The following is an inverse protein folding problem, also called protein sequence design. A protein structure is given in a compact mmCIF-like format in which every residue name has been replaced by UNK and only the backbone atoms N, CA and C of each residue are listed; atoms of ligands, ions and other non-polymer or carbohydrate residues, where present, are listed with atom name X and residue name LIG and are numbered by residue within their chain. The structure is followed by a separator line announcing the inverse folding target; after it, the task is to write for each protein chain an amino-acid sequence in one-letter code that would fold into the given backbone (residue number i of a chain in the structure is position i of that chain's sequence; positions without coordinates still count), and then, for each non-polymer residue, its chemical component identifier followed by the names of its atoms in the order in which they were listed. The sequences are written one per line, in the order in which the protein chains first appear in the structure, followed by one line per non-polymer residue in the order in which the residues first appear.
data_IF_251555437446
#
_entry.id   IF_251555437446
#
_cell.length_a   1.000
_cell.length_b   1.000
_cell.length_c   1.000
_cell.angle_alpha   90.00
_cell.angle_beta   90.00
_cell.angle_gamma   90.00
#
_symmetry.space_group_name_H-M   'P 1'
#
loop_
_entity.id
_entity.type
_entity.pdbx_description
1 polymer ?
#
# COMPACT_ATOMS: atom_id res chain seq x y z
N UNK A 1 24.79 -0.44 -10.01
CA UNK A 1 23.64 0.45 -9.88
C UNK A 1 23.41 1.56 -10.62
N UNK A 2 24.55 3.25 -10.29
CA UNK A 2 24.75 4.38 -10.80
C UNK A 2 24.42 4.32 -12.72
N UNK A 3 25.24 3.70 -12.77
CA UNK A 3 26.00 3.64 -14.33
C UNK A 3 24.88 2.38 -15.28
N UNK A 4 24.51 1.27 -14.25
CA UNK A 4 23.53 1.02 -14.84
C UNK A 4 22.00 1.31 -15.17
N UNK A 5 21.33 2.23 -14.21
CA UNK A 5 20.61 2.98 -14.13
C UNK A 5 20.38 3.78 -15.78
N UNK A 6 21.48 4.78 -15.70
CA UNK A 6 22.14 5.23 -16.35
C UNK A 6 21.62 4.79 -18.31
N UNK A 7 21.70 3.53 -17.69
CA UNK A 7 21.49 2.94 -19.62
C UNK A 7 20.06 2.80 -19.44
N UNK A 8 18.86 3.07 -18.54
CA UNK A 8 17.54 2.85 -18.97
C UNK A 8 17.45 4.27 -19.00
N UNK A 9 18.03 5.60 -19.43
CA UNK A 9 17.14 6.63 -19.65
C UNK A 9 18.45 7.61 -20.19
N UNK A 10 17.75 8.40 -21.76
CA UNK A 10 18.29 9.20 -22.03
C UNK A 10 18.99 10.80 -22.28
N UNK A 11 17.91 10.90 -20.15
CA UNK A 11 18.49 12.11 -19.53
C UNK A 11 19.83 12.14 -19.00
N UNK A 12 20.10 12.73 -18.44
CA UNK A 12 21.31 13.32 -18.33
C UNK A 12 21.51 13.47 -16.77
N UNK A 13 20.57 13.35 -15.89
CA UNK A 13 20.10 12.94 -14.84
C UNK A 13 19.62 12.05 -14.58
N UNK A 14 19.80 11.26 -12.87
CA UNK A 14 19.14 10.37 -12.16
C UNK A 14 19.11 11.02 -10.54
N UNK A 15 17.92 10.42 -9.83
CA UNK A 15 17.90 10.41 -8.84
C UNK A 15 18.57 9.59 -8.11
N UNK A 16 19.06 9.62 -6.88
CA UNK A 16 19.97 8.80 -6.01
C UNK A 16 19.72 9.57 -4.54
N UNK A 17 18.96 8.65 -4.46
CA UNK A 17 18.27 8.65 -2.53
C UNK A 17 19.00 7.81 -1.69
N UNK A 18 19.25 8.16 -0.63
CA UNK A 18 19.22 7.08 0.82
C UNK A 18 19.01 5.95 1.11
N UNK A 19 19.99 4.80 1.08
CA UNK A 19 18.97 3.23 1.15
C UNK A 19 18.22 3.98 2.58
N UNK A 20 16.87 3.13 2.51
CA UNK A 20 15.67 3.14 3.97
C UNK A 20 16.00 2.02 4.38
N UNK A 21 16.27 0.90 5.17
CA UNK A 21 16.09 -0.10 6.12
C UNK A 21 14.86 -0.35 6.90
N UNK A 22 14.52 0.52 6.77
CA UNK A 22 12.76 0.51 7.77
C UNK A 22 12.12 -0.59 7.46
N UNK A 23 11.15 -0.77 8.22
CA UNK A 23 9.81 -1.69 7.96
C UNK A 23 9.43 -0.88 6.95
N UNK A 24 8.60 -1.00 5.98
CA UNK A 24 8.06 -0.63 4.85
C UNK A 24 6.31 -0.91 4.39
N UNK A 25 5.29 0.06 4.33
CA UNK A 25 4.24 -0.36 4.12
C UNK A 25 3.91 0.27 3.20
N UNK A 26 2.28 -0.43 2.59
CA UNK A 26 1.73 0.29 1.82
C UNK A 26 0.13 1.11 2.10
N UNK A 27 -0.27 1.75 2.33
CA UNK A 27 -1.67 2.62 3.37
C UNK A 27 -2.52 2.87 1.60
N UNK A 28 -3.70 2.71 2.00
CA UNK A 28 -4.56 3.18 1.27
C UNK A 28 -6.18 3.97 1.82
N UNK A 29 -6.30 4.94 0.99
CA UNK A 29 -7.58 6.23 2.31
C UNK A 29 -8.76 6.69 1.15
N UNK A 30 -9.35 6.89 1.52
CA UNK A 30 -10.29 7.90 0.71
C UNK A 30 -10.32 9.07 1.57
N UNK A 31 -10.05 10.32 0.55
CA UNK A 31 -10.37 11.75 1.27
C UNK A 31 -12.35 11.70 0.95
N UNK A 32 -12.82 12.33 1.80
CA UNK A 32 -14.10 13.02 1.82
C UNK A 32 -14.33 13.92 2.67
N UNK A 33 -14.70 15.28 1.41
CA UNK A 33 -15.03 16.06 1.86
C UNK A 33 -13.59 17.04 2.89
N UNK A 34 -12.59 16.45 2.55
CA UNK A 34 -11.71 17.07 2.52
C UNK A 34 -10.62 16.57 3.78
N UNK A 35 -11.80 15.01 4.18
CA UNK A 35 -10.88 14.38 5.62
C UNK A 35 -10.25 12.97 4.89
N UNK A 36 -9.12 12.72 5.68
CA UNK A 36 -8.77 11.56 5.14
C UNK A 36 -9.31 10.57 5.91
N UNK A 37 -9.97 9.51 5.10
CA UNK A 37 -10.31 7.76 5.70
C UNK A 37 -9.58 6.48 5.59
N UNK A 38 -9.12 5.95 6.46
CA UNK A 38 -7.99 5.03 6.49
C UNK A 38 -8.97 3.55 6.06
N UNK A 39 -8.13 3.20 4.62
CA UNK A 39 -9.21 1.86 4.47
C UNK A 39 -8.33 0.23 4.48
N UNK A 40 -6.80 0.99 4.59
CA UNK A 40 -6.14 -0.25 4.84
C UNK A 40 -4.54 0.10 5.59
N UNK A 41 -3.91 -0.37 5.92
CA UNK A 41 -2.43 -0.34 6.48
C UNK A 41 -2.13 -2.36 5.83
N UNK A 42 -1.11 -1.92 4.85
CA UNK A 42 -0.43 -3.63 4.61
C UNK A 42 1.14 -3.78 5.26
N UNK A 43 1.68 -4.32 5.65
CA UNK A 43 3.18 -4.85 6.00
C UNK A 43 3.53 -5.01 4.18
N UNK A 44 4.58 -4.43 3.96
CA UNK A 44 5.21 -4.61 2.54
C UNK A 44 6.50 -5.51 3.04
N UNK A 45 6.50 -7.09 2.89
CA UNK A 45 7.55 -7.48 3.32
C UNK A 45 8.24 -7.62 2.11
N UNK A 46 10.12 -8.01 1.84
CA UNK A 46 11.13 -7.86 1.30
C UNK A 46 11.77 -9.34 1.06
N UNK A 47 12.46 -9.75 0.32
CA UNK A 47 13.90 -10.44 0.56
C UNK A 47 14.85 -10.24 1.23
N UNK A 48 15.61 -10.94 2.05
CA UNK A 48 16.53 -10.72 2.56
C UNK A 48 17.59 -10.20 1.50
N UNK A 49 18.48 -9.87 1.50
CA UNK A 49 19.61 -9.20 0.41
C UNK A 49 20.77 -9.35 1.31
N UNK A 50 21.99 -9.65 0.14
CA UNK A 50 23.14 -9.56 0.41
C UNK A 50 23.79 -7.86 -0.04
N UNK A 51 25.13 -7.42 0.75
CA UNK A 51 25.62 -6.28 -0.07
C UNK A 51 25.35 -6.14 -1.42
N UNK A 52 24.87 -5.20 -1.64
CA UNK A 52 24.76 -4.49 -3.06
C UNK A 52 23.45 -4.93 -4.17
N UNK A 53 22.62 -5.96 -3.37
CA UNK A 53 21.08 -6.40 -3.87
C UNK A 53 20.37 -5.34 -3.81
N UNK A 54 19.43 -5.49 -4.65
CA UNK A 54 17.81 -4.42 -4.78
C UNK A 54 16.96 -5.62 -4.10
N UNK A 55 16.59 -4.89 -2.96
CA UNK A 55 15.26 -6.29 -2.16
C UNK A 55 13.90 -6.00 -2.96
N UNK A 56 13.39 -7.19 -3.18
CA UNK A 56 11.84 -7.36 -3.90
C UNK A 56 11.28 -7.61 -3.23
N UNK A 57 10.20 -7.26 -3.58
CA UNK A 57 8.58 -7.14 -2.64
C UNK A 57 8.56 -8.49 -2.94
N UNK A 58 8.15 -9.58 -1.61
CA UNK A 58 8.07 -11.01 -1.50
C UNK A 58 6.33 -11.06 -1.26
N UNK A 59 5.90 -10.21 -0.41
CA UNK A 59 4.24 -10.42 0.09
C UNK A 59 3.79 -9.19 0.53
N UNK A 60 2.50 -8.83 0.07
CA UNK A 60 2.31 -7.73 0.94
C UNK A 60 0.77 -8.49 2.52
N UNK A 61 1.13 -7.93 3.28
CA UNK A 61 0.31 -8.99 4.56
C UNK A 61 -0.98 -8.01 4.96
N UNK A 62 -2.03 -8.22 5.26
CA UNK A 62 -3.45 -7.46 5.93
C UNK A 62 -4.02 -7.89 7.06
N UNK A 63 -4.28 -7.09 8.58
CA UNK A 63 -3.63 -6.05 8.01
C UNK A 63 -2.08 -5.69 8.80
N UNK A 64 -1.53 -4.62 8.54
CA UNK A 64 0.05 -4.04 9.17
C UNK A 64 -0.05 -4.72 10.91
N UNK A 65 1.09 -5.69 10.81
CA UNK A 65 0.98 -5.98 12.95
C UNK A 65 1.68 -4.55 13.61
N UNK A 66 2.28 -3.63 12.82
CA UNK A 66 2.39 -2.47 13.11
C UNK A 66 1.92 -1.24 13.27
N UNK A 67 0.49 -1.41 12.75
CA UNK A 67 -1.03 -0.78 12.55
C UNK A 67 -0.99 0.02 13.85
N UNK A 68 -1.36 0.12 14.35
CA UNK A 68 -0.81 1.06 15.94
C UNK A 68 -0.04 2.19 16.23
N UNK A 69 1.36 1.83 15.27
CA UNK A 69 2.67 2.22 15.58
C UNK A 69 2.21 3.66 14.56
N UNK A 70 1.76 3.42 13.38
CA UNK A 70 1.86 3.98 11.93
C UNK A 70 1.03 4.76 11.68
N UNK A 71 -0.45 4.38 12.09
CA UNK A 71 -1.77 4.49 11.33
C UNK A 71 -1.86 6.60 11.70
N UNK A 72 -1.43 6.44 12.97
CA UNK A 72 -2.07 8.04 13.70
C UNK A 72 -0.98 9.16 12.72
N UNK A 73 0.76 8.53 12.69
CA UNK A 73 1.35 9.79 12.25
C UNK A 73 1.57 9.61 10.50
N UNK A 74 0.68 8.64 9.84
CA UNK A 74 0.50 8.29 8.54
C UNK A 74 -0.55 9.05 8.29
N UNK A 75 -1.25 8.65 8.88
CA UNK A 75 -2.73 9.48 8.72
C UNK A 75 -2.55 11.19 8.39
N UNK A 76 -1.69 11.67 9.64
CA UNK A 76 -1.99 12.78 9.88
C UNK A 76 -1.07 13.76 8.26
N UNK A 77 0.02 12.70 8.14
CA UNK A 77 0.77 12.96 7.44
C UNK A 77 -0.11 13.25 5.70
N UNK A 78 -0.55 12.50 5.39
CA UNK A 78 -1.85 12.03 4.54
C UNK A 78 -2.63 13.45 4.34
N UNK A 79 -3.37 13.80 5.61
CA UNK A 79 -4.42 14.66 5.95
C UNK A 79 -3.18 16.14 5.50
N UNK A 80 -2.54 16.71 6.05
CA UNK A 80 -1.60 17.29 5.23
C UNK A 80 -1.93 17.56 4.11
N UNK A 81 -1.06 16.34 3.39
CA UNK A 81 -0.90 16.47 1.82
C UNK A 81 -2.10 17.20 1.31
N UNK A 82 -3.44 16.43 1.81
CA UNK A 82 -4.60 16.74 1.50
C UNK A 82 -5.48 18.01 0.79
N UNK A 83 -4.66 18.72 2.19
CA UNK A 83 -4.97 19.78 2.69
C UNK A 83 -4.57 21.07 2.20
N UNK A 84 -3.24 20.65 1.63
CA UNK A 84 -1.73 21.70 0.89
C UNK A 84 -2.43 21.66 -0.82
N UNK A 85 -2.74 19.79 -1.27
CA UNK A 85 -3.29 20.11 -2.51
C UNK A 85 -4.65 20.72 -2.59
N UNK A 86 -5.39 20.95 -1.81
CA UNK A 86 -6.40 20.98 -1.96
C UNK A 86 -8.04 19.79 -2.00
N UNK A 87 -6.75 18.47 -1.80
CA UNK A 87 -8.52 17.49 -2.31
C UNK A 87 -9.35 16.90 -1.63
N UNK A 88 -10.29 17.08 -1.85
CA UNK A 88 -11.72 16.93 -1.22
C UNK A 88 -12.20 15.65 -1.07
N UNK A 89 -11.99 14.98 -2.24
CA UNK A 89 -12.78 13.54 -2.71
C UNK A 89 -11.43 12.74 -3.21
N UNK A 90 -12.13 11.75 -3.01
CA UNK A 90 -10.90 10.58 -3.77
C UNK A 90 -10.15 9.67 -3.31
N UNK A 91 -9.40 8.40 -3.94
CA UNK A 91 -8.80 7.67 -3.65
C UNK A 91 -7.44 8.81 -3.54
N UNK A 92 -6.66 8.28 -2.20
CA UNK A 92 -5.35 8.81 -2.07
C UNK A 92 -5.02 7.64 -1.43
N UNK A 93 -3.01 6.97 -2.21
CA UNK A 93 -2.27 5.99 -1.28
C UNK A 93 -1.47 6.33 -0.97
N UNK A 94 -0.26 5.62 -0.14
CA UNK A 94 0.66 6.07 0.05
C UNK A 94 2.02 5.09 0.63
N UNK A 95 3.27 5.09 -0.17
CA UNK A 95 4.24 3.70 0.25
C UNK A 95 4.81 4.77 1.19
N UNK A 96 5.18 4.08 2.29
CA UNK A 96 5.87 4.36 3.25
C UNK A 96 6.82 4.01 4.01
N UNK A 97 8.04 4.54 4.53
CA UNK A 97 9.11 3.81 5.51
C UNK A 97 8.52 3.93 6.81
N UNK A 98 8.85 3.02 8.20
CA UNK A 98 9.42 3.36 9.39
C UNK A 98 9.62 2.69 10.25
N UNK A 99 10.81 3.57 11.23
CA UNK A 99 11.49 2.87 12.28
C UNK A 99 11.32 3.44 13.80
N UNK A 100 11.37 2.90 14.19
CA UNK A 100 11.15 3.38 15.32
C UNK A 100 12.53 4.47 16.26
N UNK A 101 11.58 5.42 16.94
CA UNK A 101 12.34 6.46 16.97
C UNK A 101 12.81 7.86 15.86
N UNK A 102 12.73 7.26 14.59
CA UNK A 102 12.95 8.44 13.44
C UNK A 102 11.64 8.61 12.60
N UNK A 103 10.57 7.96 13.33
CA UNK A 103 9.09 8.49 12.20
C UNK A 103 8.53 7.75 10.89
N UNK A 104 8.00 8.51 9.98
CA UNK A 104 7.44 8.20 9.12
C UNK A 104 8.56 9.04 7.77
N UNK A 105 9.03 8.26 6.77
CA UNK A 105 9.65 8.57 5.56
C UNK A 105 8.85 8.07 4.49
N UNK A 106 7.97 9.36 3.59
CA UNK A 106 7.35 8.80 2.76
C UNK A 106 8.32 8.52 1.16
N UNK A 107 8.10 7.41 0.77
CA UNK A 107 8.31 6.49 -0.45
C UNK A 107 7.65 7.34 -1.43
N UNK A 108 6.21 7.05 -1.46
CA UNK A 108 5.27 7.84 -2.78
C UNK A 108 3.95 8.27 -2.23
N UNK A 109 2.95 9.23 -2.71
CA UNK A 109 2.08 9.68 -2.53
C UNK A 109 1.39 9.72 -4.24
N UNK A 110 0.30 9.27 -4.02
CA UNK A 110 -0.71 8.51 -5.60
C UNK A 110 -2.07 8.75 -5.14
N UNK A 111 -2.80 9.62 -5.86
CA UNK A 111 -4.13 10.04 -6.21
C UNK A 111 -5.10 8.68 -6.69
N UNK A 112 -4.61 7.61 -6.57
CA UNK A 112 -5.20 6.30 -6.69
C UNK A 112 -5.25 5.38 -6.20
N UNK A 113 -5.75 4.21 -5.65
CA UNK A 113 -5.60 3.02 -5.34
C UNK A 113 -4.64 2.05 -5.62
N UNK A 114 -4.18 0.57 -4.96
CA UNK A 114 -2.90 0.03 -5.58
C UNK A 114 -4.06 -1.05 -6.06
N UNK A 115 -3.04 -0.95 -7.47
CA UNK A 115 -4.45 -1.75 -8.65
C UNK A 115 -4.20 -3.28 -8.64
N UNK A 116 -3.82 -3.91 -7.13
CA UNK A 116 -3.93 -5.16 -7.09
C UNK A 116 -4.58 -5.95 -5.76
N UNK A 117 -4.65 -4.93 -4.95
CA UNK A 117 -4.88 -5.55 -3.75
C UNK A 117 -6.70 -4.98 -3.24
N UNK A 118 -7.43 -5.27 -3.98
CA UNK A 118 -8.67 -4.48 -3.81
C UNK A 118 -9.35 -5.71 -3.42
N UNK A 119 -9.51 -6.72 -3.81
CA UNK A 119 -10.14 -8.43 -3.43
C UNK A 119 -9.48 -8.41 -2.32
N UNK A 120 -8.39 -8.72 -1.81
CA UNK A 120 -7.85 -8.74 -0.32
C UNK A 120 -7.93 -8.23 0.80
N UNK A 121 -8.70 -6.00 0.28
CA UNK A 121 -9.10 -5.72 1.16
C UNK A 121 -10.85 -5.77 1.67
N UNK A 122 -11.65 -6.30 0.45
CA UNK A 122 -12.64 -6.66 0.94
C UNK A 122 -12.93 -7.96 1.64
N UNK A 123 -12.10 -8.90 1.30
CA UNK A 123 -11.45 -10.42 1.88
C UNK A 123 -11.06 -9.95 3.63
N UNK A 124 -9.96 -8.96 3.61
CA UNK A 124 -9.84 -8.91 4.99
C UNK A 124 -10.85 -7.95 5.86
N UNK A 125 -11.48 -7.22 5.38
CA UNK A 125 -12.40 -5.96 6.25
C UNK A 125 -13.92 -6.13 6.08
N UNK A 126 -14.12 -6.94 4.91
CA UNK A 126 -15.55 -6.50 4.19
C UNK A 126 -15.81 -5.17 3.61
N UNK A 127 -14.32 -4.64 2.94
CA UNK A 127 -14.71 -3.33 2.41
C UNK A 127 -14.24 -2.94 1.17
N UNK A 128 -15.61 -3.11 0.20
CA UNK A 128 -15.37 -3.56 -1.03
C UNK A 128 -14.85 -1.89 -1.92
N UNK A 129 -13.91 -1.78 -3.14
CA UNK A 129 -13.41 -0.49 -3.26
C UNK A 129 -14.12 -0.42 -4.71
N UNK A 130 -14.49 -1.13 -5.10
CA UNK A 130 -15.48 -1.04 -6.46
C UNK A 130 -16.70 -0.53 -5.98
N UNK A 131 -17.52 -0.89 -5.39
CA UNK A 131 -18.89 -0.23 -4.14
C UNK A 131 -18.53 0.94 -3.94
N UNK A 132 -17.17 1.12 -3.13
CA UNK A 132 -16.77 2.57 -2.32
C UNK A 132 -17.40 3.65 -3.84
N UNK A 133 -16.63 3.22 -4.80
CA UNK A 133 -16.11 4.06 -6.49
C UNK A 133 -17.64 4.30 -6.98
N UNK A 134 -18.21 3.35 -7.15
CA UNK A 134 -19.94 3.23 -7.36
C UNK A 134 -20.48 4.11 -6.22
N UNK A 135 -20.44 3.91 -5.57
CA UNK A 135 -21.35 4.91 -4.33
C UNK A 135 -20.56 6.32 -4.59
N UNK A 136 -19.27 7.20 -4.36
CA UNK A 136 -18.86 8.15 -4.76
C UNK A 136 -19.17 8.19 -6.33
N UNK A 137 -19.93 8.01 -7.16
CA UNK A 137 -20.62 8.34 -8.46
C UNK A 137 -22.00 8.54 -8.37
N UNK A 138 -22.66 7.75 -7.69
CA UNK A 138 -24.31 7.31 -7.84
C UNK A 138 -24.90 7.71 -6.57
N UNK A 139 -23.99 7.58 -5.44
CA UNK A 139 -25.01 7.55 -4.29
C UNK A 139 -24.03 8.07 -2.83
N UNK A 140 -23.89 9.20 -2.87
CA UNK A 140 -23.17 10.03 -1.59
C UNK A 140 -23.41 9.43 -0.11
N UNK A 141 -24.84 9.10 0.02
CA UNK A 141 -25.34 8.62 1.24
C UNK A 141 -24.60 7.33 2.12
N UNK A 142 -24.25 6.55 0.64
CA UNK A 142 -23.86 5.43 0.89
C UNK A 142 -22.88 5.45 0.95
N UNK A 143 -21.82 5.72 0.38
CA UNK A 143 -20.71 6.21 0.70
C UNK A 143 -20.00 7.31 1.79
N UNK A 144 -20.72 7.64 2.46
CA UNK A 144 -20.64 8.12 3.64
C UNK A 144 -20.96 7.04 4.79
N UNK A 145 -22.12 6.45 4.94
CA UNK A 145 -22.06 5.13 5.42
C UNK A 145 -21.26 3.90 5.53
N UNK A 146 -20.12 3.65 4.04
CA UNK A 146 -19.61 2.64 4.14
C UNK A 146 -18.30 3.58 4.88
N UNK A 147 -17.91 4.83 4.23
CA UNK A 147 -16.57 4.88 5.36
C UNK A 147 -17.04 5.39 7.01
N UNK A 148 -17.88 5.61 7.44
CA UNK A 148 -18.10 5.56 8.46
C UNK A 148 -18.43 4.37 9.24
N UNK A 149 -18.97 3.63 8.87
CA UNK A 149 -18.77 2.11 9.28
C UNK A 149 -17.51 1.03 8.90
N UNK A 150 -16.43 1.65 8.49
CA UNK A 150 -15.19 1.02 8.36
C UNK A 150 -14.32 0.80 9.36
N UNK A 151 -13.96 0.12 10.08
CA UNK A 151 -13.31 0.24 10.68
C UNK A 151 -11.43 -1.02 10.47
N UNK A 152 -10.90 0.27 9.85
CA UNK A 152 -9.33 -0.61 9.14
C UNK A 152 -8.51 -1.56 10.36
N UNK A 153 -8.64 -0.72 11.78
CA UNK A 153 -8.48 -1.75 13.12
C UNK A 153 -8.63 -3.15 13.35
N UNK A 154 -9.97 -3.36 12.71
CA UNK A 154 -10.98 -4.48 12.95
C UNK A 154 -11.10 -5.32 11.72
N UNK A 155 -10.01 -6.20 11.49
CA UNK A 155 -10.17 -7.33 10.42
C UNK A 155 -10.92 -8.16 10.79
N UNK A 156 -11.68 -8.84 9.42
CA UNK A 156 -12.50 -9.92 9.36
C UNK A 156 -11.59 -11.38 9.99
N UNK A 157 -10.23 -10.68 9.09
CA UNK A 157 -9.98 -12.16 8.87
C UNK A 157 -7.92 -11.55 8.20
N UNK A 158 -7.05 -12.05 8.45
CA UNK A 158 -6.11 -12.02 7.93
C UNK A 158 -5.27 -12.53 6.44
N UNK A 159 -5.11 -11.69 5.47
CA UNK A 159 -4.54 -11.76 4.14
C UNK A 159 -3.03 -11.48 4.00
N UNK A 160 -2.87 -12.13 3.17
CA UNK A 160 -1.67 -11.64 2.30
C UNK A 160 -1.88 -11.69 0.34
N UNK A 161 -1.10 -10.85 -0.27
CA UNK A 161 -0.67 -11.51 -1.52
C UNK A 161 1.19 -12.08 -1.45
N UNK A 162 0.98 -12.74 -2.13
CA UNK A 162 2.27 -13.06 -2.96
C UNK A 162 3.00 -12.76 -3.97
N UNK A 163 3.93 -12.70 -3.74
CA UNK A 163 4.87 -12.31 -5.37
C UNK A 163 5.60 -13.21 -5.57
N UNK A 164 5.70 -13.68 -7.02
CA UNK A 164 6.17 -14.83 -7.34
C UNK A 164 7.35 -14.09 -8.23
N UNK A 165 8.89 -14.47 -7.97
CA UNK A 165 9.58 -13.90 -9.14
C UNK A 165 10.28 -15.05 -10.39
N UNK A 166 9.63 -14.82 -11.26
CA UNK A 166 10.17 -16.06 -12.04
C UNK A 166 11.35 -15.69 -13.24
N UNK A 167 12.11 -16.26 -13.88
CA UNK A 167 13.24 -15.75 -14.69
C UNK A 167 12.51 -15.95 -15.74
N UNK A 168 13.31 -15.17 -16.66
CA UNK A 168 12.52 -15.21 -18.09
C UNK A 168 11.79 -16.08 -18.81
N UNK A 169 10.74 -16.67 -18.99
CA UNK A 169 10.27 -17.73 -20.27
C UNK A 169 10.06 -18.69 -18.97
N UNK A 170 10.74 -19.07 -17.86
CA UNK A 170 9.51 -19.91 -16.91
C UNK A 170 8.10 -19.83 -16.21
N UNK A 171 7.20 -20.43 -16.83
CA UNK A 171 5.92 -20.32 -16.71
C UNK A 171 6.17 -21.27 -15.13
N UNK A 172 5.63 -20.84 -13.95
CA UNK A 172 6.13 -21.64 -12.15
C UNK A 172 4.31 -22.26 -12.67
N UNK A 173 4.72 -23.52 -12.43
CA UNK A 173 3.21 -24.30 -12.25
C UNK A 173 2.24 -23.58 -11.10
N UNK A 174 1.12 -22.85 -11.63
CA UNK A 174 0.28 -22.70 -10.70
C UNK A 174 0.24 -23.67 -10.03
N UNK A 175 -0.24 -24.51 -10.47
CA UNK A 175 -0.96 -25.69 -9.13
C UNK A 175 -0.28 -26.32 -8.03
N UNK A 176 1.05 -25.64 -7.84
CA UNK A 176 1.99 -25.98 -6.57
C UNK A 176 1.65 -24.63 -5.81
N UNK A 177 1.25 -23.52 -5.54
CA UNK A 177 0.76 -22.60 -5.61
C UNK A 177 -0.48 -23.30 -4.51
N UNK A 178 -1.25 -23.72 -5.21
CA UNK A 178 -2.62 -24.40 -4.13
C UNK A 178 -1.91 -25.02 -2.86
N UNK A 179 -0.88 -25.50 -3.06
CA UNK A 179 -0.63 -26.58 -2.03
C UNK A 179 0.14 -26.47 -0.88
N UNK A 180 -0.01 -25.23 -0.43
CA UNK A 180 0.33 -24.36 1.05
C UNK A 180 -0.97 -23.84 1.63
N UNK A 181 -2.17 -24.41 1.40
CA UNK A 181 -3.46 -23.81 2.37
C UNK A 181 -3.27 -25.10 3.62
N UNK A 182 -2.89 -26.14 4.20
CA UNK A 182 -2.69 -26.85 5.00
C UNK A 182 -2.18 -26.59 5.84
N UNK A 183 -1.80 -26.13 6.66
CA UNK A 183 -1.35 -26.20 7.93
C UNK A 183 -1.94 -24.88 8.53
#
# INVERSE_FOLDING_TARGET
AITETASFTDLPEILVEEYNDGYEFNMMTWVHKGKVHVVSIADREKTDIGPGEIPISTRNVYPSCLYEQVVAPATDLLQCYADKTGQKEGALSMQFFWKPGEGIQVCEIAARFFGYEHELTDMVFGFNMEDLLLNYLYDRSALENMLFAHQADSPLRHGAVLYFHGREMEISDQSAAYTLSGH
#
